data_IF_308529538530
#
_entry.id   IF_308529538530
#
_cell.length_a   1.000
_cell.length_b   1.000
_cell.length_c   1.000
_cell.angle_alpha   90.00
_cell.angle_beta   90.00
_cell.angle_gamma   90.00
#
_symmetry.space_group_name_H-M   'P 1'
#
loop_
_entity.id
_entity.type
_entity.pdbx_description
1 polymer ?
#
# COMPACT_ATOMS: atom_id res chain seq x y z
N UNK A 1 5.75 10.48 44.08
CA UNK A 1 6.73 10.21 42.53
C UNK A 1 6.91 8.93 41.95
N UNK A 2 5.48 8.54 41.01
CA UNK A 2 5.91 6.76 40.86
C UNK A 2 7.25 7.07 39.28
N UNK A 3 8.41 6.19 40.16
CA UNK A 3 8.92 5.42 39.35
C UNK A 3 8.15 4.66 38.12
N UNK A 4 8.37 4.99 36.89
CA UNK A 4 7.60 4.29 35.73
C UNK A 4 9.22 3.39 35.94
N UNK A 5 8.42 2.07 35.80
CA UNK A 5 9.43 1.11 36.14
C UNK A 5 9.12 0.37 34.44
N UNK A 6 10.34 0.37 33.71
CA UNK A 6 10.39 -0.06 32.58
C UNK A 6 10.19 -1.78 32.79
N UNK A 7 9.21 -2.39 33.24
CA UNK A 7 9.48 -3.59 32.59
C UNK A 7 8.99 -4.20 31.17
N UNK A 8 10.07 -5.27 31.09
CA UNK A 8 10.35 -6.12 30.01
C UNK A 8 9.69 -7.41 30.28
N UNK A 9 8.63 -7.87 29.15
CA UNK A 9 7.98 -8.87 29.22
C UNK A 9 8.34 -9.80 27.86
N UNK A 10 8.90 -11.22 28.35
CA UNK A 10 9.57 -11.72 27.07
C UNK A 10 8.72 -12.94 26.78
N UNK A 11 8.37 -12.89 25.64
CA UNK A 11 6.78 -14.54 24.89
C UNK A 11 8.02 -14.96 24.06
N UNK A 12 7.47 -16.46 24.27
CA UNK A 12 7.96 -17.73 23.14
C UNK A 12 6.37 -17.16 22.18
N UNK A 13 7.39 -17.11 21.11
CA UNK A 13 6.61 -17.11 19.53
C UNK A 13 7.23 -18.21 18.58
N UNK A 14 6.92 -18.59 17.66
CA UNK A 14 7.09 -19.08 16.50
C UNK A 14 7.07 -18.12 15.17
N UNK A 15 7.87 -18.86 14.58
CA UNK A 15 8.51 -17.43 13.11
C UNK A 15 7.33 -17.35 12.38
N UNK A 16 6.28 -18.00 12.58
CA UNK A 16 5.01 -17.65 11.28
C UNK A 16 3.95 -16.82 12.24
N UNK A 17 3.87 -16.89 13.98
CA UNK A 17 3.44 -15.80 14.81
C UNK A 17 3.69 -14.74 14.58
N UNK A 18 4.95 -14.87 14.99
CA UNK A 18 5.71 -13.30 14.69
C UNK A 18 5.54 -12.49 13.69
N UNK A 19 5.63 -13.28 12.66
CA UNK A 19 5.10 -12.53 11.18
C UNK A 19 3.70 -12.01 11.13
N UNK A 20 3.21 -12.83 11.27
CA UNK A 20 1.61 -12.29 11.36
C UNK A 20 1.54 -11.13 12.67
N UNK A 21 1.92 -11.08 14.02
CA UNK A 21 1.36 -10.21 14.16
C UNK A 21 2.56 -8.62 13.96
N UNK A 22 3.80 -8.63 13.25
CA UNK A 22 3.79 -7.91 12.56
C UNK A 22 3.05 -7.24 11.57
N UNK A 23 2.80 -8.09 10.79
CA UNK A 23 1.65 -7.79 9.66
C UNK A 23 0.28 -6.41 10.25
N UNK A 24 -0.05 -7.25 11.70
CA UNK A 24 -1.17 -6.64 12.20
C UNK A 24 -1.30 -5.65 12.81
N UNK A 25 0.63 -5.43 13.31
CA UNK A 25 0.98 -4.20 14.26
C UNK A 25 0.76 -3.21 13.20
N UNK A 26 1.82 -3.59 11.73
CA UNK A 26 2.26 -2.66 11.26
C UNK A 26 0.20 -2.34 10.21
N UNK A 27 -0.57 -3.14 9.86
CA UNK A 27 -1.83 -2.86 9.14
C UNK A 27 -2.33 -1.81 10.19
N UNK A 28 -2.36 -2.09 11.67
CA UNK A 28 -2.91 -1.08 12.65
C UNK A 28 -1.88 0.34 13.02
N UNK A 29 -0.83 0.83 12.02
CA UNK A 29 0.16 1.56 12.41
C UNK A 29 -0.08 1.62 13.55
N UNK A 30 0.91 0.83 14.23
CA UNK A 30 1.36 0.45 15.70
C UNK A 30 2.83 0.13 15.58
N UNK A 31 4.08 0.31 16.65
CA UNK A 31 4.62 -0.50 17.17
C UNK A 31 4.18 -2.04 17.50
N UNK A 32 4.65 -3.20 17.43
CA UNK A 32 5.03 -4.41 17.98
C UNK A 32 4.44 -4.49 19.15
N UNK A 33 5.21 -3.56 20.30
CA UNK A 33 5.05 -3.68 21.68
C UNK A 33 3.56 -2.94 21.89
N UNK A 34 3.41 -2.13 21.57
CA UNK A 34 1.64 -1.28 21.35
C UNK A 34 0.43 -1.87 20.75
N UNK A 35 1.08 -2.60 19.76
CA UNK A 35 -0.04 -3.46 19.91
C UNK A 35 -0.22 -4.78 20.39
N UNK A 36 0.55 -5.15 20.99
CA UNK A 36 0.75 -6.38 22.15
C UNK A 36 0.40 -5.92 23.26
N UNK A 37 0.66 -5.16 23.70
CA UNK A 37 -0.19 -4.61 24.88
C UNK A 37 -1.57 -4.16 24.95
N UNK A 38 -2.03 -3.24 23.75
CA UNK A 38 -4.01 -3.14 23.33
C UNK A 38 -4.31 -4.53 23.10
N UNK A 39 -3.65 -5.49 22.71
CA UNK A 39 -4.32 -6.90 22.42
C UNK A 39 -4.24 -7.58 23.68
N UNK A 40 -3.47 -7.52 24.36
CA UNK A 40 -3.61 -7.92 26.24
C UNK A 40 -4.72 -7.48 27.11
N UNK A 41 -4.60 -6.16 26.50
CA UNK A 41 -5.92 -5.34 27.39
C UNK A 41 -7.46 -5.33 26.68
N UNK A 42 -7.66 -6.44 25.99
CA UNK A 42 -8.85 -6.45 24.82
C UNK A 42 -9.32 -4.82 24.16
N UNK A 43 -8.21 -3.64 24.34
CA UNK A 43 -9.00 -2.71 23.67
C UNK A 43 -9.01 -2.96 22.09
N UNK A 44 -9.62 -1.92 21.47
CA UNK A 44 -10.29 -2.08 20.38
C UNK A 44 -8.96 -1.55 19.18
N UNK A 45 -8.34 -2.00 18.46
CA UNK A 45 -7.40 -2.01 17.89
C UNK A 45 -7.91 -1.46 15.88
N UNK A 46 -8.15 -0.22 15.73
CA UNK A 46 -8.50 0.18 14.35
C UNK A 46 -7.53 -0.59 13.06
N UNK A 47 -7.79 -1.22 12.42
CA UNK A 47 -6.92 -1.32 11.21
C UNK A 47 -7.45 -0.56 9.73
N UNK A 48 -6.15 -0.19 9.34
CA UNK A 48 -6.23 1.04 8.30
C UNK A 48 -6.21 0.48 7.04
N UNK A 49 -6.94 -0.36 6.49
CA UNK A 49 -7.23 -0.92 4.98
C UNK A 49 -7.78 0.18 3.69
N UNK A 50 -6.16 0.54 3.71
CA UNK A 50 -6.25 1.41 2.33
C UNK A 50 -7.35 0.38 1.23
N UNK A 51 -8.42 1.05 0.71
CA UNK A 51 -8.62 0.37 -0.36
C UNK A 51 -7.92 0.52 -1.82
N UNK A 52 -7.25 -0.34 -2.44
CA UNK A 52 -6.22 -0.10 -3.23
C UNK A 52 -7.24 0.66 -4.40
N UNK A 53 -8.18 0.82 -4.74
CA UNK A 53 -9.54 1.46 -5.84
C UNK A 53 -9.32 2.91 -5.32
N UNK A 54 -8.73 2.99 -4.64
CA UNK A 54 -8.87 5.12 -4.27
C UNK A 54 -7.52 5.19 -4.75
N UNK A 55 -6.21 4.49 -5.30
CA UNK A 55 -5.35 4.57 -5.69
C UNK A 55 -5.31 4.53 -7.22
N UNK A 56 -5.25 3.32 -7.39
CA UNK A 56 -6.11 2.68 -8.50
C UNK A 56 -6.70 3.28 -9.74
N UNK A 57 -7.69 3.95 -9.01
CA UNK A 57 -8.88 4.98 -9.85
C UNK A 57 -8.00 6.63 -10.52
N UNK A 58 -7.60 7.09 -9.68
CA UNK A 58 -6.65 8.23 -9.97
C UNK A 58 -5.80 8.28 -11.12
N UNK A 59 -4.98 7.30 -11.07
CA UNK A 59 -4.12 6.81 -11.39
C UNK A 59 -4.32 6.42 -13.22
N UNK A 60 -5.28 5.24 -13.20
CA UNK A 60 -5.42 5.57 -14.32
C UNK A 60 -6.45 6.42 -14.81
N UNK A 61 -6.94 7.50 -14.55
CA UNK A 61 -7.02 9.00 -14.64
C UNK A 61 -6.62 9.86 -15.76
N UNK A 62 -4.78 9.40 -14.69
CA UNK A 62 -3.75 10.47 -15.21
C UNK A 62 -3.34 9.86 -16.64
N UNK A 63 -3.46 8.33 -16.21
CA UNK A 63 -3.08 7.95 -17.77
C UNK A 63 -4.16 7.70 -18.95
N UNK A 64 -5.01 8.09 -18.89
CA UNK A 64 -5.89 8.61 -20.01
C UNK A 64 -5.23 10.06 -20.62
N UNK A 65 -5.33 10.56 -19.69
CA UNK A 65 -4.50 12.30 -19.89
C UNK A 65 -3.69 13.00 -20.57
N UNK A 66 -2.33 11.46 -20.56
CA UNK A 66 -1.24 11.76 -20.70
C UNK A 66 -1.51 10.86 -22.54
N UNK A 67 -1.86 9.93 -22.52
CA UNK A 67 -2.19 9.38 -23.42
C UNK A 67 -3.12 10.29 -24.70
N UNK A 68 -4.42 11.25 -24.05
CA UNK A 68 -5.00 12.41 -24.65
C UNK A 68 -3.78 13.53 -24.98
N UNK A 69 -3.04 14.22 -24.45
CA UNK A 69 -2.40 15.08 -24.47
C UNK A 69 -1.24 14.27 -25.61
N UNK A 70 -0.74 13.36 -25.40
CA UNK A 70 0.53 12.82 -26.43
C UNK A 70 -0.31 13.21 -27.82
N UNK A 71 -1.59 12.17 -28.01
CA UNK A 71 -2.37 11.80 -29.44
C UNK A 71 -2.62 13.65 -30.19
N UNK A 72 -3.03 14.58 -29.33
CA UNK A 72 -3.05 16.15 -29.84
C UNK A 72 -2.10 16.30 -30.23
N UNK A 73 -0.94 16.43 -29.22
CA UNK A 73 0.61 16.81 -29.74
C UNK A 73 1.26 16.05 -31.14
N UNK A 74 0.51 14.99 -31.27
CA UNK A 74 0.76 13.84 -32.73
C UNK A 74 -0.03 14.64 -33.47
N UNK A 75 -1.43 15.03 -33.54
CA UNK A 75 -2.01 15.91 -34.54
C UNK A 75 -1.57 16.57 -34.67
N UNK A 76 -0.83 17.74 -33.80
CA UNK A 76 -0.85 19.12 -33.84
C UNK A 76 0.55 19.15 -34.77
N UNK A 77 1.44 17.95 -34.90
CA UNK A 77 3.12 18.28 -35.43
C UNK A 77 3.94 19.01 -34.60
N UNK A 78 3.49 18.72 -33.82
CA UNK A 78 4.96 19.25 -32.38
C UNK A 78 5.24 18.24 -32.01
N UNK A 79 4.97 17.11 -31.90
CA UNK A 79 6.05 15.91 -31.22
C UNK A 79 6.96 15.80 -30.81
N UNK A 80 7.86 16.95 -30.45
CA UNK A 80 9.19 16.32 -30.19
C UNK A 80 9.56 15.69 -29.24
N UNK A 81 9.43 14.24 -29.57
CA UNK A 81 10.56 13.46 -28.25
C UNK A 81 10.37 14.03 -26.98
N UNK A 82 9.59 14.03 -26.16
CA UNK A 82 9.61 14.51 -24.58
C UNK A 82 10.27 13.51 -24.15
N UNK A 83 9.71 12.26 -24.04
CA UNK A 83 9.87 10.72 -23.73
C UNK A 83 10.76 9.68 -24.89
N UNK A 84 11.55 9.38 -24.28
CA UNK A 84 12.73 8.91 -24.81
C UNK A 84 11.75 7.47 -24.90
N UNK A 85 12.02 6.50 -26.65
CA UNK A 85 11.09 5.36 -26.20
C UNK A 85 11.21 4.54 -25.05
N UNK A 86 12.62 4.46 -24.14
CA UNK A 86 12.91 3.84 -23.32
C UNK A 86 11.95 3.69 -22.23
N UNK A 87 11.59 5.30 -21.69
CA UNK A 87 10.51 5.57 -20.38
C UNK A 87 9.50 5.53 -21.26
N UNK A 88 8.97 5.42 -22.48
CA UNK A 88 7.56 4.96 -22.88
C UNK A 88 7.11 3.73 -22.23
N UNK A 89 8.05 2.86 -22.83
CA UNK A 89 8.02 1.02 -22.19
C UNK A 89 8.00 0.76 -20.79
N UNK A 90 8.46 1.31 -20.31
CA UNK A 90 8.46 1.34 -18.74
C UNK A 90 7.15 1.52 -18.13
N UNK A 91 6.77 3.21 -18.49
CA UNK A 91 5.42 3.69 -18.28
C UNK A 91 4.60 2.81 -18.38
N UNK A 92 4.52 2.13 -20.35
CA UNK A 92 3.44 1.42 -20.15
C UNK A 92 3.53 -0.25 -19.39
N UNK A 93 4.58 -0.63 -19.15
CA UNK A 93 4.58 -1.86 -18.18
C UNK A 93 3.86 -1.73 -16.94
N UNK A 94 4.56 -0.35 -16.08
CA UNK A 94 3.26 0.01 -15.04
C UNK A 94 2.44 0.16 -15.36
N UNK A 95 1.45 0.62 -16.11
CA UNK A 95 0.22 0.58 -16.19
C UNK A 95 -0.06 -0.64 -16.01
N UNK A 96 0.56 -1.35 -17.09
CA UNK A 96 -0.77 -2.70 -17.34
C UNK A 96 -0.31 -3.44 -15.86
N UNK A 97 1.19 -3.58 -15.30
CA UNK A 97 1.02 -4.40 -13.61
C UNK A 97 -0.15 -3.53 -12.71
N UNK A 98 -0.39 -1.96 -12.87
CA UNK A 98 -1.49 -1.55 -12.12
C UNK A 98 -3.06 -1.69 -12.87
N UNK A 99 -2.84 -2.35 -13.98
CA UNK A 99 -4.43 -2.40 -14.61
C UNK A 99 -4.34 -4.19 -14.30
N UNK A 100 -3.62 -4.76 -13.67
CA UNK A 100 -3.40 -6.35 -13.28
C UNK A 100 -3.66 -6.32 -12.12
N UNK A 101 -3.24 -5.12 -11.13
CA UNK A 101 -3.43 -5.17 -9.19
C UNK A 101 -4.89 -5.60 -9.23
N UNK A 102 -5.86 -6.64 -9.05
CA UNK A 102 -6.87 -6.58 -8.72
C UNK A 102 -7.15 -6.20 -7.17
N UNK A 103 -7.65 -5.86 -6.88
CA UNK A 103 -8.77 -5.50 -5.40
C UNK A 103 -7.91 -6.88 -4.75
N UNK A 104 -7.17 -6.53 -3.30
CA UNK A 104 -6.85 -7.81 -2.48
C UNK A 104 -7.74 -7.94 -2.28
N UNK A 105 -8.39 -9.33 -2.81
CA UNK A 105 -9.63 -10.51 -2.20
C UNK A 105 -9.34 -10.67 -0.43
N UNK A 106 -9.68 -10.16 0.38
CA UNK A 106 -9.33 -9.82 1.43
C UNK A 106 -10.50 -11.42 2.02
N UNK A 107 -10.19 -12.57 2.46
CA UNK A 107 -10.81 -13.86 2.43
C UNK A 107 -11.99 -13.58 4.00
N UNK A 108 -12.67 -12.77 3.16
CA UNK A 108 -14.13 -12.91 4.09
C UNK A 108 -14.25 -14.25 4.44
N UNK A 109 -13.75 -14.96 5.69
CA UNK A 109 -14.17 -16.18 6.76
C UNK A 109 -15.36 -16.38 6.71
N UNK A 110 -16.22 -16.92 6.95
CA UNK A 110 -17.08 -17.47 7.19
C UNK A 110 -17.60 -17.34 8.85
#
# INVERSE_FOLDING_TARGET
MTKNKNCRIDMRVTKEELSLLRQLAQKSNMTLSHFLLKAAFNVPITVYEIDPQILIKPLLGLQRHYNNIRFNLQQGGELTSIITPQYEEEIQSLWQLLAKAKPAKVPSEV
#
